data_IF_559399310542
#
_entry.id   IF_559399310542
#
_cell.length_a   1.000
_cell.length_b   1.000
_cell.length_c   1.000
_cell.angle_alpha   90.00
_cell.angle_beta   90.00
_cell.angle_gamma   90.00
#
_symmetry.space_group_name_H-M   'P 1'
#
loop_
_entity.id
_entity.type
_entity.pdbx_description
1 polymer ?
#
# COMPACT_ATOMS: atom_id res chain seq x y z
N UNK A 1 -55.49 53.61 12.59
CA UNK A 1 -56.12 54.56 11.35
C UNK A 1 -55.36 53.78 10.28
N UNK A 2 -56.21 53.11 9.10
CA UNK A 2 -55.86 52.97 7.99
C UNK A 2 -56.65 51.01 7.64
N UNK A 3 -57.93 51.15 7.93
CA UNK A 3 -58.62 49.45 7.31
C UNK A 3 -57.61 48.96 5.99
N UNK A 4 -57.39 47.73 5.58
CA UNK A 4 -57.91 47.71 4.17
C UNK A 4 -58.41 45.90 4.55
N UNK A 5 -59.16 45.95 3.48
CA UNK A 5 -59.98 45.06 3.31
C UNK A 5 -59.83 43.52 2.50
N UNK A 6 -60.33 42.53 2.80
CA UNK A 6 -60.36 40.88 1.65
C UNK A 6 -60.77 41.03 0.70
N UNK A 7 -59.97 40.26 0.07
CA UNK A 7 -60.23 39.20 -1.37
C UNK A 7 -59.08 39.03 -2.32
N UNK A 8 -58.65 38.04 -2.28
CA UNK A 8 -57.97 37.87 -3.11
C UNK A 8 -57.97 35.93 -2.86
N UNK A 9 -59.39 35.57 -3.81
CA UNK A 9 -59.88 34.53 -4.78
C UNK A 9 -58.46 33.45 -4.45
N UNK A 10 -59.60 32.15 -4.14
CA UNK A 10 -59.24 30.88 -4.63
C UNK A 10 -59.04 30.80 -6.46
N UNK A 11 -58.15 31.28 -6.50
CA UNK A 11 -57.34 30.45 -8.13
C UNK A 11 -56.54 29.24 -7.55
N UNK A 12 -56.95 28.30 -8.32
CA UNK A 12 -55.85 27.36 -8.29
C UNK A 12 -55.02 27.29 -9.12
N UNK A 13 -53.54 27.42 -8.51
CA UNK A 13 -52.53 27.13 -9.08
C UNK A 13 -51.84 26.69 -8.39
N UNK A 14 -52.01 24.95 -7.60
CA UNK A 14 -51.46 24.37 -6.83
C UNK A 14 -50.41 24.08 -8.13
N UNK A 15 -49.16 24.86 -8.42
CA UNK A 15 -47.53 24.11 -9.09
C UNK A 15 -47.44 23.23 -8.32
N UNK A 16 -47.83 22.02 -9.18
CA UNK A 16 -47.59 20.68 -9.82
C UNK A 16 -46.48 20.58 -10.40
N UNK A 17 -45.89 21.48 -9.94
CA UNK A 17 -44.41 22.28 -11.23
C UNK A 17 -43.26 20.75 -10.89
N UNK A 18 -43.22 20.42 -11.04
CA UNK A 18 -41.95 19.53 -10.57
C UNK A 18 -41.86 17.99 -10.38
N UNK A 19 -42.84 17.39 -9.61
CA UNK A 19 -43.32 15.89 -9.47
C UNK A 19 -44.14 14.99 -10.11
N UNK A 20 -43.92 15.09 -11.44
CA UNK A 20 -44.87 14.65 -12.58
C UNK A 20 -43.65 14.10 -13.50
N UNK A 21 -42.62 13.32 -13.57
CA UNK A 21 -42.04 12.40 -13.70
C UNK A 21 -41.73 10.95 -13.04
N UNK A 22 -43.16 10.45 -12.75
CA UNK A 22 -42.90 9.38 -11.89
C UNK A 22 -42.96 7.59 -12.72
N UNK A 23 -43.18 7.63 -14.34
CA UNK A 23 -43.75 6.35 -14.29
C UNK A 23 -42.84 6.03 -15.42
N UNK A 24 -41.64 6.29 -16.00
CA UNK A 24 -41.06 6.03 -17.11
C UNK A 24 -39.41 6.20 -16.95
N UNK A 25 -39.23 6.40 -16.18
CA UNK A 25 -37.43 6.37 -15.78
C UNK A 25 -37.10 5.01 -16.26
N UNK A 26 -36.18 5.21 -17.46
CA UNK A 26 -35.54 3.80 -17.98
C UNK A 26 -34.58 3.42 -17.02
N UNK A 27 -34.73 2.24 -16.69
CA UNK A 27 -33.41 1.19 -16.25
C UNK A 27 -32.49 1.27 -16.59
N UNK A 28 -32.27 2.44 -17.94
CA UNK A 28 -31.15 2.28 -18.33
C UNK A 28 -30.54 3.96 -17.37
N UNK A 29 -31.62 5.18 -17.29
CA UNK A 29 -30.83 6.03 -16.61
C UNK A 29 -30.85 6.21 -15.16
N UNK A 30 -31.59 5.20 -14.39
CA UNK A 30 -31.25 5.02 -12.75
C UNK A 30 -30.14 4.30 -13.01
N UNK A 31 -29.33 3.04 -13.74
CA UNK A 31 -28.49 2.74 -13.81
C UNK A 31 -27.36 3.44 -13.99
N UNK A 32 -27.23 4.77 -14.72
CA UNK A 32 -26.71 5.71 -15.32
C UNK A 32 -26.17 6.69 -14.36
N UNK A 33 -27.45 7.30 -13.40
CA UNK A 33 -26.69 7.34 -11.66
C UNK A 33 -25.98 6.96 -10.88
N UNK A 34 -26.81 5.76 -10.77
CA UNK A 34 -25.50 5.05 -9.35
C UNK A 34 -24.00 4.51 -10.11
N UNK A 35 -23.88 4.42 -11.45
CA UNK A 35 -22.71 4.24 -11.85
C UNK A 35 -21.77 5.57 -11.58
N UNK A 36 -22.52 6.71 -11.56
CA UNK A 36 -22.07 8.31 -11.61
C UNK A 36 -21.55 8.51 -10.36
N UNK A 37 -22.26 8.19 -9.12
CA UNK A 37 -22.36 8.22 -8.20
C UNK A 37 -21.13 7.38 -7.52
N UNK A 38 -21.15 5.88 -7.87
CA UNK A 38 -20.04 4.94 -7.48
C UNK A 38 -18.53 5.21 -8.08
N UNK A 39 -19.08 5.88 -9.20
CA UNK A 39 -17.38 6.83 -10.09
C UNK A 39 -17.16 7.73 -9.02
N UNK A 40 -18.34 8.53 -8.47
CA UNK A 40 -17.77 9.87 -7.67
C UNK A 40 -17.40 9.30 -6.18
N UNK A 41 -17.54 8.71 -5.63
CA UNK A 41 -17.30 7.75 -4.18
C UNK A 41 -15.89 7.25 -4.44
N UNK A 42 -15.61 6.47 -5.56
CA UNK A 42 -14.11 5.87 -6.17
C UNK A 42 -12.88 6.85 -6.25
N UNK A 43 -13.83 7.83 -6.88
CA UNK A 43 -12.47 9.35 -7.03
C UNK A 43 -12.35 9.73 -5.75
N UNK A 44 -13.21 10.15 -4.79
CA UNK A 44 -12.93 10.48 -3.42
C UNK A 44 -12.54 9.87 -2.48
N UNK A 45 -12.32 8.29 -2.43
CA UNK A 45 -11.26 7.79 -1.84
C UNK A 45 -10.27 7.54 -2.34
N UNK A 46 -10.21 7.93 -3.77
CA UNK A 46 -8.62 8.23 -4.54
C UNK A 46 -7.99 9.63 -4.00
N UNK A 47 -8.84 10.43 -3.98
CA UNK A 47 -7.93 11.71 -3.70
C UNK A 47 -7.56 11.74 -1.79
N UNK A 48 -8.31 11.11 -0.92
CA UNK A 48 -8.72 10.62 0.35
C UNK A 48 -6.75 10.18 0.45
N UNK A 49 -7.30 8.87 -0.51
CA UNK A 49 -6.25 7.98 -0.07
C UNK A 49 -4.52 8.75 -0.39
N UNK A 50 -5.06 9.55 -1.75
CA UNK A 50 -3.48 10.33 -2.34
C UNK A 50 -2.73 11.58 -1.35
N UNK A 51 -4.38 12.00 -0.35
CA UNK A 51 -3.88 13.22 0.55
C UNK A 51 -3.33 12.32 1.76
N UNK A 52 -3.59 11.11 1.85
CA UNK A 52 -2.99 10.32 3.34
C UNK A 52 -1.57 10.01 3.11
N UNK A 53 -1.36 9.56 1.75
CA UNK A 53 0.24 9.22 1.04
C UNK A 53 0.79 10.27 1.07
N UNK A 54 0.26 11.45 0.41
CA UNK A 54 1.19 12.76 0.55
C UNK A 54 1.31 13.15 1.45
N UNK A 55 0.77 13.61 2.51
CA UNK A 55 1.03 13.34 4.14
C UNK A 55 1.96 12.74 4.71
N UNK A 56 1.60 11.45 4.68
CA UNK A 56 2.68 10.20 5.13
C UNK A 56 4.44 10.34 4.16
N UNK A 57 4.35 10.83 2.70
CA UNK A 57 5.68 10.72 2.38
C UNK A 57 6.14 11.94 2.73
N UNK A 58 5.25 12.98 2.84
CA UNK A 58 5.83 14.60 3.35
C UNK A 58 6.61 14.39 5.12
N UNK A 59 5.57 13.69 5.62
CA UNK A 59 6.40 13.49 7.06
C UNK A 59 7.16 12.56 7.08
N UNK A 60 7.26 11.78 6.46
CA UNK A 60 8.60 10.40 6.00
C UNK A 60 9.58 11.37 5.24
N UNK A 61 9.41 12.30 4.77
CA UNK A 61 10.60 13.03 3.68
C UNK A 61 11.31 13.66 5.10
N UNK A 62 10.46 14.48 5.59
CA UNK A 62 10.92 15.33 6.35
C UNK A 62 11.95 14.78 7.42
N UNK A 63 11.17 13.67 8.20
CA UNK A 63 12.23 13.14 9.01
C UNK A 63 13.44 12.15 8.67
N UNK A 64 13.60 11.74 7.27
CA UNK A 64 14.37 11.57 6.70
C UNK A 64 15.64 12.79 5.88
N UNK A 65 15.09 13.86 5.59
CA UNK A 65 15.42 15.08 5.23
C UNK A 65 16.82 15.02 6.88
N UNK A 66 15.75 15.53 8.19
CA UNK A 66 16.52 16.02 9.41
C UNK A 66 17.23 14.64 9.79
N UNK A 67 17.69 13.49 9.38
CA UNK A 67 18.61 12.81 9.63
C UNK A 67 19.75 12.66 9.11
N UNK A 68 19.26 13.03 7.58
CA UNK A 68 20.27 13.03 6.80
C UNK A 68 20.99 14.24 7.09
N UNK A 69 20.55 15.21 7.58
CA UNK A 69 21.28 16.59 7.87
C UNK A 69 22.23 16.22 9.43
N UNK A 70 21.43 15.65 10.31
CA UNK A 70 21.93 15.01 11.55
C UNK A 70 23.45 14.02 11.33
N UNK A 71 23.64 13.39 9.98
CA UNK A 71 24.32 12.88 9.63
C UNK A 71 25.48 13.39 9.18
N UNK A 72 25.32 14.39 8.74
CA UNK A 72 26.36 15.41 8.33
C UNK A 72 27.15 16.37 9.31
N UNK A 73 25.92 16.82 10.12
CA UNK A 73 26.45 17.53 11.16
C UNK A 73 26.88 16.81 12.39
N UNK A 74 27.06 15.64 12.14
CA UNK A 74 27.74 14.94 13.54
C UNK A 74 28.87 14.43 12.77
N UNK A 75 28.68 14.21 11.23
CA UNK A 75 29.89 13.75 10.86
C UNK A 75 31.37 15.37 10.98
N UNK A 76 30.67 16.24 10.68
CA UNK A 76 31.21 17.12 10.84
C UNK A 76 31.92 17.41 12.06
N UNK A 77 31.08 17.39 12.89
CA UNK A 77 31.88 17.26 14.52
C UNK A 77 32.67 16.33 14.97
N UNK A 78 32.46 15.00 14.43
CA UNK A 78 34.02 14.52 14.55
C UNK A 78 35.12 14.38 14.20
N UNK A 79 34.51 15.32 12.60
CA UNK A 79 36.38 15.64 11.86
C UNK A 79 36.96 16.77 12.94
N UNK A 80 36.14 17.74 13.45
CA UNK A 80 36.82 18.62 14.07
C UNK A 80 37.47 18.26 15.85
N UNK A 81 36.35 17.30 16.41
CA UNK A 81 36.87 16.49 17.25
C UNK A 81 38.28 16.00 17.08
N UNK A 82 38.47 15.17 15.99
CA UNK A 82 39.60 14.54 15.51
C UNK A 82 40.76 15.61 14.87
N UNK A 83 40.21 16.49 15.03
CA UNK A 83 41.31 17.59 14.81
C UNK A 83 42.19 18.55 15.70
N UNK A 84 40.71 18.27 16.70
CA UNK A 84 41.10 19.09 18.19
C UNK A 84 42.12 18.53 19.25
N UNK A 85 41.53 16.89 19.10
CA UNK A 85 42.40 15.93 19.78
C UNK A 85 43.55 15.50 18.99
N UNK A 86 43.80 15.89 18.09
CA UNK A 86 45.36 15.66 17.19
C UNK A 86 46.48 16.68 18.11
N UNK A 87 45.88 18.04 17.56
CA UNK A 87 46.30 19.14 17.80
C UNK A 87 46.43 19.58 19.19
N UNK A 88 45.35 18.87 20.31
CA UNK A 88 45.31 18.99 21.52
C UNK A 88 47.04 17.77 22.44
N UNK A 89 46.66 16.88 22.08
CA UNK A 89 47.92 15.49 21.71
C UNK A 89 49.05 15.61 21.59
N UNK A 90 49.14 16.79 20.02
CA UNK A 90 50.44 17.45 19.65
C UNK A 90 51.23 18.28 20.45
N UNK A 91 50.28 18.81 21.28
CA UNK A 91 51.52 19.87 22.23
C UNK A 91 51.96 19.16 23.41
N UNK A 92 51.56 17.81 23.87
CA UNK A 92 52.12 16.86 24.56
C UNK A 92 53.38 16.14 24.03
N UNK A 93 52.90 15.13 23.00
CA UNK A 93 53.40 14.11 22.31
C UNK A 93 54.04 14.81 21.02
N UNK A 94 53.78 15.77 20.60
CA UNK A 94 53.96 15.98 18.93
C UNK A 94 53.48 15.14 18.03
N UNK A 95 53.21 16.21 16.88
CA UNK A 95 51.90 15.49 16.05
C UNK A 95 51.74 14.55 15.37
N UNK A 96 53.13 14.02 14.71
CA UNK A 96 53.55 12.42 14.90
C UNK A 96 52.77 11.71 15.43
N UNK A 97 52.80 11.07 17.12
CA UNK A 97 52.70 10.31 17.64
C UNK A 97 50.79 10.58 18.44
N UNK A 98 50.68 11.86 17.62
CA UNK A 98 49.03 11.99 17.92
C UNK A 98 47.94 11.82 16.99
N UNK A 99 48.28 11.86 15.86
CA UNK A 99 48.11 11.20 14.31
C UNK A 99 47.71 9.54 14.01
N UNK A 100 49.22 9.04 15.26
CA UNK A 100 49.03 7.60 15.20
C UNK A 100 47.52 7.43 16.14
N UNK A 101 47.41 8.26 17.20
CA UNK A 101 46.83 7.66 18.46
C UNK A 101 45.02 8.02 17.61
N UNK A 102 45.53 8.84 16.80
CA UNK A 102 43.69 9.50 16.64
C UNK A 102 43.45 8.13 15.54
N UNK A 103 44.39 7.90 14.52
CA UNK A 103 44.25 6.88 13.34
C UNK A 103 43.79 5.45 14.11
N UNK A 104 44.52 5.26 15.29
CA UNK A 104 44.38 3.90 16.18
C UNK A 104 42.74 3.69 16.38
N UNK A 105 41.71 4.60 17.31
CA UNK A 105 41.03 5.25 18.00
C UNK A 105 39.78 5.31 16.54
N UNK A 106 39.97 5.64 15.64
CA UNK A 106 39.37 5.60 14.34
C UNK A 106 39.22 4.50 13.82
N UNK A 107 40.15 3.86 13.84
CA UNK A 107 40.18 2.21 13.26
C UNK A 107 39.16 1.20 13.87
N UNK A 108 39.29 1.42 16.11
CA UNK A 108 38.74 0.32 16.71
C UNK A 108 37.34 0.89 16.77
N UNK A 109 36.70 2.47 16.49
CA UNK A 109 35.55 3.02 16.36
C UNK A 109 34.98 2.41 14.73
N UNK A 110 35.84 2.54 13.71
CA UNK A 110 35.87 2.09 12.21
C UNK A 110 35.02 0.56 12.83
N UNK A 111 35.87 -0.50 12.90
CA UNK A 111 35.59 -1.91 13.29
C UNK A 111 34.45 -2.37 14.05
N UNK A 112 34.15 -1.78 14.82
CA UNK A 112 33.00 -1.91 15.74
C UNK A 112 31.98 -1.11 14.70
N UNK A 113 31.62 -0.52 14.40
CA UNK A 113 30.65 0.22 13.10
C UNK A 113 30.40 -0.70 12.39
N UNK A 114 31.34 -1.60 11.51
CA UNK A 114 31.80 -2.56 10.56
C UNK A 114 30.82 -4.04 11.03
N UNK A 115 31.34 -4.27 12.45
CA UNK A 115 30.81 -5.18 12.71
C UNK A 115 29.06 -5.35 13.42
N UNK A 116 28.69 -4.41 13.63
CA UNK A 116 27.45 -4.02 14.78
C UNK A 116 26.24 -3.90 12.98
N UNK A 117 26.86 -3.08 12.34
CA UNK A 117 25.78 -2.55 10.85
C UNK A 117 26.18 -3.75 10.16
N UNK A 118 26.96 -4.48 9.90
CA UNK A 118 27.00 -6.19 9.06
C UNK A 118 25.30 -6.64 9.84
N UNK A 119 25.90 -6.91 11.20
CA UNK A 119 24.55 -7.84 12.34
C UNK A 119 23.19 -6.75 11.77
N UNK A 120 23.17 -5.90 11.95
CA UNK A 120 21.90 -4.97 11.79
C UNK A 120 21.31 -5.24 10.28
N UNK A 121 22.61 -4.76 9.17
CA UNK A 121 21.91 -5.42 7.82
C UNK A 121 21.38 -6.52 7.52
N UNK A 122 22.20 -8.00 8.19
CA UNK A 122 21.70 -9.35 8.06
C UNK A 122 20.08 -9.59 8.86
N UNK A 123 19.68 -9.12 10.03
CA UNK A 123 18.69 -8.66 10.31
C UNK A 123 17.43 -8.13 9.47
N UNK A 124 17.62 -7.03 9.07
CA UNK A 124 17.24 -6.46 8.06
C UNK A 124 16.68 -6.94 6.91
N UNK A 125 17.36 -7.66 6.24
CA UNK A 125 17.74 -8.75 4.96
C UNK A 125 16.78 -10.08 5.66
N UNK A 126 16.24 -10.07 7.16
CA UNK A 126 15.71 -11.33 7.40
C UNK A 126 14.36 -11.33 7.64
N UNK A 127 13.31 -9.76 7.08
CA UNK A 127 12.47 -9.32 7.08
C UNK A 127 12.44 -10.44 5.82
N UNK A 128 11.63 -11.61 5.66
CA UNK A 128 11.15 -12.23 4.49
C UNK A 128 10.41 -10.91 3.34
N UNK A 129 11.38 -10.55 2.51
CA UNK A 129 10.29 -9.95 1.29
C UNK A 129 9.88 -11.07 0.41
N UNK A 130 8.03 -11.15 0.54
CA UNK A 130 7.16 -11.68 0.01
C UNK A 130 7.42 -11.52 -1.78
N UNK A 131 9.22 -11.76 -2.48
CA UNK A 131 9.57 -11.42 -3.47
C UNK A 131 9.70 -13.45 -3.41
N UNK A 132 9.71 -14.34 -2.62
CA UNK A 132 9.67 -15.73 -2.96
C UNK A 132 8.20 -15.57 -3.18
N UNK A 133 7.19 -14.90 -2.94
CA UNK A 133 6.11 -15.89 -3.42
C UNK A 133 5.58 -14.93 -4.94
N UNK A 134 5.84 -13.69 -5.22
CA UNK A 134 6.07 -13.32 -6.47
C UNK A 134 6.73 -14.12 -7.43
N UNK A 135 7.95 -15.01 -6.75
CA UNK A 135 8.96 -15.43 -7.90
C UNK A 135 8.13 -17.12 -8.08
N UNK A 136 7.56 -17.26 -7.46
CA UNK A 136 6.93 -18.70 -7.36
C UNK A 136 5.37 -18.38 -8.23
N UNK A 137 4.93 -17.62 -8.97
CA UNK A 137 3.65 -17.25 -9.53
C UNK A 137 4.40 -17.03 -11.74
N UNK A 138 5.50 -17.85 -12.08
CA UNK A 138 5.42 -17.73 -13.32
C UNK A 138 5.36 -18.84 -14.25
N UNK A 139 4.97 -20.02 -13.29
CA UNK A 139 4.79 -21.93 -13.82
C UNK A 139 3.14 -21.77 -13.97
N UNK A 140 2.46 -20.51 -13.00
CA UNK A 140 1.11 -20.72 -12.95
C UNK A 140 0.61 -20.22 -14.60
N UNK A 141 1.63 -19.33 -14.78
CA UNK A 141 1.27 -18.52 -16.07
C UNK A 141 1.72 -18.54 -17.10
N UNK A 142 2.50 -19.30 -17.04
CA UNK A 142 2.90 -20.51 -18.43
C UNK A 142 1.96 -21.56 -18.08
N UNK A 143 0.68 -21.64 -18.71
CA UNK A 143 -0.19 -22.73 -18.91
C UNK A 143 0.41 -23.85 -19.80
N UNK A 144 0.73 -24.88 -18.89
CA UNK A 144 1.08 -26.19 -19.62
C UNK A 144 -0.17 -27.08 -18.85
N UNK A 145 -1.06 -27.26 -19.55
CA UNK A 145 -1.74 -28.03 -18.79
C UNK A 145 -1.52 -29.43 -19.37
N UNK A 146 -0.87 -30.35 -18.62
CA UNK A 146 -0.78 -31.93 -18.82
C UNK A 146 -1.91 -32.48 -19.49
N UNK A 147 -1.41 -32.68 -20.90
CA UNK A 147 -2.42 -33.46 -21.03
C UNK A 147 -2.95 -34.62 -20.76
N UNK A 148 -4.46 -34.10 -20.18
CA UNK A 148 -4.84 -35.17 -19.72
C UNK A 148 -5.21 -36.80 -20.48
N UNK A 149 -4.59 -37.59 -20.76
CA UNK A 149 -5.10 -39.19 -21.26
C UNK A 149 -6.59 -39.46 -20.53
N UNK A 150 -7.27 -38.89 -20.97
CA UNK A 150 -8.85 -40.14 -20.84
C UNK A 150 -8.64 -41.06 -21.05
N UNK A 151 -7.31 -41.96 -20.47
CA UNK A 151 -7.67 -43.41 -20.19
C UNK A 151 -8.54 -43.78 -18.93
N UNK A 152 -10.08 -44.46 -19.69
CA UNK A 152 -10.99 -44.63 -19.21
C UNK A 152 -10.88 -45.40 -18.01
N UNK A 153 -11.10 -44.65 -17.42
CA UNK A 153 -12.08 -45.18 -15.57
C UNK A 153 -13.89 -45.42 -16.46
N UNK A 154 -13.69 -47.05 -16.20
CA UNK A 154 -14.95 -47.74 -16.37
C UNK A 154 -16.40 -47.37 -15.94
N UNK A 155 -17.07 -46.40 -15.79
CA UNK A 155 -18.30 -46.35 -15.87
C UNK A 155 -19.23 -47.62 -15.03
N UNK A 156 -19.16 -47.80 -13.75
CA UNK A 156 -19.74 -48.65 -13.38
C UNK A 156 -21.80 -48.62 -14.03
N UNK A 157 -21.90 -49.50 -14.88
CA UNK A 157 -23.09 -49.61 -15.14
C UNK A 157 -24.12 -49.90 -14.36
N UNK A 158 -25.43 -48.84 -14.96
CA UNK A 158 -26.46 -49.34 -14.70
C UNK A 158 -27.17 -50.64 -14.75
N UNK A 159 -27.19 -51.43 -13.78
CA UNK A 159 -27.75 -52.62 -14.66
C UNK A 159 -29.11 -52.76 -13.76
N UNK A 160 -30.10 -52.12 -15.08
CA UNK A 160 -31.44 -52.19 -15.28
C UNK A 160 -31.92 -53.73 -15.06
N UNK A 161 -32.16 -54.22 -13.92
CA UNK A 161 -33.31 -55.65 -13.49
C UNK A 161 -34.01 -55.54 -13.95
N UNK A 162 -33.96 -56.46 -15.24
CA UNK A 162 -35.55 -56.62 -16.13
C UNK A 162 -35.74 -57.55 -15.27
N UNK A 163 -37.03 -57.06 -14.20
CA UNK A 163 -37.95 -58.05 -13.45
C UNK A 163 -38.89 -58.40 -14.61
N UNK A 164 -38.89 -59.75 -15.08
CA UNK A 164 -40.27 -60.23 -16.31
C UNK A 164 -39.84 -61.41 -15.96
N UNK A 165 -39.35 -62.33 -15.41
CA UNK A 165 -40.26 -64.17 -15.23
C UNK A 165 -40.75 -64.78 -14.46
N UNK A 166 -41.94 -64.09 -13.96
CA UNK A 166 -43.28 -64.70 -13.00
C UNK A 166 -44.63 -65.32 -14.59
N UNK A 167 -44.36 -66.14 -14.83
CA UNK A 167 -45.34 -66.53 -15.55
C UNK A 167 -45.15 -67.59 -16.23
N UNK A 168 -44.97 -68.97 -15.60
CA UNK A 168 -45.55 -70.34 -16.29
C UNK A 168 -45.35 -71.53 -15.45
N UNK A 169 -46.21 -71.66 -14.89
CA UNK A 169 -46.43 -72.91 -14.14
C UNK A 169 -46.67 -73.40 -13.17
#
# INVERSE_FOLDING_TARGET
MGARSPGHDLSGSTSLDGQRGGEDRSIGEILSDVATDLSTLMRQELELAKAELKQTATRAGAGAGMFGGAAVAGHMVLVFLSLALWWGLGNLIGLGWSGLIVAVVWAIIGAVLAVTGKGQLARARGIPATTDTVSKIPDALKGNEPAHPYSGTQYPGNQVTSTGQENQR
#
